data_IF_661727256556
#
_entry.id   IF_661727256556
#
_cell.length_a   1.000
_cell.length_b   1.000
_cell.length_c   1.000
_cell.angle_alpha   90.00
_cell.angle_beta   90.00
_cell.angle_gamma   90.00
#
_symmetry.space_group_name_H-M   'P 1'
#
loop_
_entity.id
_entity.type
_entity.pdbx_description
1 polymer ?
#
# COMPACT_ATOMS: atom_id res chain seq x y z
N UNK A 1 4.05 -26.76 23.31
CA UNK A 1 4.72 -25.21 22.53
C UNK A 1 5.69 -25.73 21.51
N UNK A 2 6.62 -26.71 22.29
CA UNK A 2 8.28 -27.10 21.60
C UNK A 2 8.02 -27.63 20.18
N UNK A 3 7.31 -28.63 20.33
CA UNK A 3 6.78 -29.58 19.28
C UNK A 3 6.77 -28.97 17.88
N UNK A 4 5.94 -27.79 17.88
CA UNK A 4 5.04 -26.88 16.94
C UNK A 4 6.40 -26.39 16.10
N UNK A 5 7.55 -25.53 16.52
CA UNK A 5 8.08 -25.19 16.31
C UNK A 5 9.36 -26.01 15.62
N UNK A 6 9.24 -27.25 15.92
CA UNK A 6 10.23 -28.67 14.73
C UNK A 6 9.59 -29.18 13.86
N UNK A 7 8.06 -29.54 14.07
CA UNK A 7 7.25 -29.72 12.87
C UNK A 7 7.01 -29.06 11.85
N UNK A 8 6.72 -27.48 12.19
CA UNK A 8 6.67 -26.72 11.29
C UNK A 8 7.42 -26.66 10.13
N UNK A 9 8.64 -26.13 10.19
CA UNK A 9 10.01 -26.44 9.63
C UNK A 9 10.59 -28.11 8.78
N UNK A 10 10.18 -28.72 9.61
CA UNK A 10 10.15 -30.29 9.10
C UNK A 10 9.35 -30.45 7.87
N UNK A 11 7.85 -30.44 8.23
CA UNK A 11 6.72 -30.23 7.06
C UNK A 11 7.28 -29.51 5.61
N UNK A 12 7.45 -27.97 6.14
CA UNK A 12 7.90 -27.48 4.83
C UNK A 12 8.92 -27.81 4.09
N UNK A 13 9.63 -28.59 4.73
CA UNK A 13 10.80 -28.75 4.19
C UNK A 13 10.60 -30.33 3.33
N UNK A 14 9.58 -31.34 4.21
CA UNK A 14 8.92 -32.60 3.40
C UNK A 14 8.17 -32.03 2.30
N UNK A 15 7.14 -30.74 2.39
CA UNK A 15 6.27 -30.46 1.28
C UNK A 15 7.37 -29.90 0.17
N UNK A 16 8.61 -28.74 0.51
CA UNK A 16 9.56 -28.48 -0.54
C UNK A 16 10.05 -29.78 -0.85
N UNK A 17 10.35 -31.09 -0.82
CA UNK A 17 11.11 -32.22 -1.33
C UNK A 17 10.02 -32.78 -2.40
N UNK A 18 8.34 -33.18 -2.02
CA UNK A 18 6.94 -33.22 -2.26
C UNK A 18 6.83 -32.33 -4.07
N UNK A 19 7.86 -31.50 -4.21
CA UNK A 19 7.20 -30.64 -5.12
C UNK A 19 7.61 -31.12 -6.74
N UNK A 20 5.39 -31.41 -6.96
CA UNK A 20 5.52 -32.13 -8.32
C UNK A 20 5.75 -30.34 -9.37
N UNK A 21 6.24 -30.60 -10.69
CA UNK A 21 6.31 -29.47 -11.33
C UNK A 21 4.80 -28.88 -11.74
N UNK A 22 4.25 -27.66 -11.51
CA UNK A 22 3.12 -27.09 -11.80
C UNK A 22 3.45 -26.29 -12.86
N UNK A 23 2.92 -26.89 -13.82
CA UNK A 23 2.96 -26.32 -15.26
C UNK A 23 2.41 -24.77 -15.45
N UNK A 24 2.37 -24.28 -14.31
CA UNK A 24 1.90 -22.88 -14.15
C UNK A 24 2.97 -21.38 -14.07
N UNK A 25 4.25 -21.77 -14.65
CA UNK A 25 5.03 -20.74 -14.64
C UNK A 25 5.41 -19.97 -15.74
N UNK A 26 4.87 -18.43 -15.45
CA UNK A 26 5.29 -17.69 -16.24
C UNK A 26 6.38 -17.31 -17.06
N UNK A 27 7.47 -18.14 -16.80
CA UNK A 27 9.00 -18.15 -17.21
C UNK A 27 8.85 -18.87 -18.74
N UNK A 28 8.88 -18.11 -19.70
CA UNK A 28 9.67 -18.41 -21.13
C UNK A 28 10.55 -19.53 -21.24
N UNK A 29 11.31 -19.09 -22.57
CA UNK A 29 12.87 -19.42 -22.64
C UNK A 29 13.49 -19.24 -21.67
N UNK A 30 14.89 -20.54 -21.15
CA UNK A 30 15.41 -19.64 -20.61
C UNK A 30 16.69 -18.66 -21.04
N UNK A 31 16.43 -17.89 -20.14
CA UNK A 31 17.19 -16.17 -20.43
C UNK A 31 18.74 -17.36 -19.87
N UNK A 32 19.38 -17.59 -21.23
CA UNK A 32 21.39 -17.57 -20.29
C UNK A 32 21.69 -16.72 -19.80
N UNK A 33 22.32 -16.48 -18.43
CA UNK A 33 22.90 -15.47 -18.07
C UNK A 33 24.33 -15.22 -18.70
N UNK A 34 24.13 -13.77 -19.42
CA UNK A 34 25.78 -12.97 -19.91
C UNK A 34 26.73 -13.83 -19.10
N UNK A 35 26.72 -14.17 -17.62
CA UNK A 35 27.98 -14.73 -16.68
C UNK A 35 28.34 -15.66 -16.42
N UNK A 36 28.82 -16.48 -16.41
CA UNK A 36 28.92 -18.31 -15.51
C UNK A 36 28.41 -18.08 -14.43
N UNK A 37 27.34 -19.22 -14.30
CA UNK A 37 26.83 -18.92 -13.28
C UNK A 37 27.76 -19.10 -11.78
N UNK A 38 29.09 -19.37 -11.74
CA UNK A 38 29.37 -19.57 -10.56
C UNK A 38 29.96 -18.19 -10.29
N UNK A 39 30.04 -17.18 -11.12
CA UNK A 39 30.56 -15.50 -10.31
C UNK A 39 29.19 -15.08 -9.87
N UNK A 40 27.86 -15.41 -10.70
CA UNK A 40 26.39 -15.04 -10.43
C UNK A 40 25.93 -15.14 -8.66
N UNK A 41 26.35 -17.12 -8.51
CA UNK A 41 26.20 -17.76 -7.60
C UNK A 41 26.62 -16.57 -6.19
N UNK A 42 28.29 -16.55 -6.63
CA UNK A 42 29.01 -15.99 -5.18
C UNK A 42 28.45 -14.56 -5.28
N UNK A 43 28.22 -13.83 -6.32
CA UNK A 43 28.09 -12.08 -6.35
C UNK A 43 26.46 -12.26 -5.61
N UNK A 44 25.63 -13.08 -5.50
CA UNK A 44 24.34 -13.02 -5.15
C UNK A 44 24.54 -13.59 -3.76
N UNK A 45 25.16 -14.37 -3.54
CA UNK A 45 25.55 -15.31 -2.12
C UNK A 45 25.76 -13.77 -1.20
N UNK A 46 27.27 -12.89 -1.87
CA UNK A 46 27.60 -11.96 -1.13
C UNK A 46 26.99 -11.03 -0.87
N UNK A 47 25.72 -10.25 -1.93
CA UNK A 47 24.51 -9.25 -1.68
C UNK A 47 23.85 -9.61 -0.51
N UNK A 48 23.68 -11.24 -0.51
CA UNK A 48 22.70 -11.27 0.82
C UNK A 48 23.40 -11.35 2.36
N UNK A 49 24.93 -11.76 2.40
CA UNK A 49 25.41 -11.50 3.30
C UNK A 49 25.93 -10.26 4.08
N UNK A 50 25.92 -9.32 2.62
CA UNK A 50 26.00 -7.68 3.43
C UNK A 50 24.89 -7.10 3.90
N UNK A 51 23.86 -7.92 3.03
CA UNK A 51 22.31 -6.86 3.43
C UNK A 51 22.25 -7.37 4.98
N UNK A 52 22.23 -8.68 5.06
CA UNK A 52 22.21 -8.90 6.53
C UNK A 52 23.33 -8.24 7.65
N UNK A 53 24.52 -8.24 7.29
CA UNK A 53 25.31 -7.67 7.96
C UNK A 53 25.14 -5.96 8.39
N UNK A 54 24.83 -5.56 7.29
CA UNK A 54 24.81 -4.02 7.18
C UNK A 54 23.13 -3.38 8.26
N UNK A 55 22.33 -4.58 7.91
CA UNK A 55 20.86 -4.42 8.41
C UNK A 55 21.27 -5.29 10.24
N UNK A 56 22.18 -5.77 10.72
CA UNK A 56 22.61 -6.70 11.77
C UNK A 56 23.18 -5.26 12.32
N UNK A 57 23.97 -4.43 11.88
CA UNK A 57 24.83 -3.35 12.34
C UNK A 57 24.33 -2.08 12.23
N UNK A 58 23.42 -1.48 12.04
CA UNK A 58 22.86 -0.16 11.48
C UNK A 58 21.29 -0.30 11.83
N UNK A 59 20.68 -1.32 11.93
CA UNK A 59 18.96 -1.22 13.03
C UNK A 59 19.41 -1.50 14.44
N UNK A 60 19.49 -0.41 14.92
CA UNK A 60 19.45 -0.34 16.19
C UNK A 60 17.92 -0.39 16.66
N UNK A 61 17.36 -1.77 17.30
CA UNK A 61 16.04 -1.96 17.87
C UNK A 61 16.20 -1.66 19.01
N UNK A 62 16.51 -0.99 19.94
CA UNK A 62 16.99 -0.50 20.97
C UNK A 62 15.74 0.86 21.16
N UNK A 63 14.29 0.76 22.24
CA UNK A 63 13.37 1.48 22.11
C UNK A 63 13.73 3.56 22.20
N UNK A 64 11.95 3.49 22.23
CA UNK A 64 12.10 4.94 22.28
C UNK A 64 12.68 5.99 21.87
N UNK A 65 12.98 5.82 20.40
CA UNK A 65 14.11 7.07 19.52
C UNK A 65 13.30 8.48 19.86
N UNK A 66 13.94 8.95 20.86
CA UNK A 66 13.70 10.60 20.76
C UNK A 66 14.74 11.22 19.22
N UNK A 67 13.85 11.08 17.85
CA UNK A 67 14.55 11.42 16.86
C UNK A 67 13.85 12.78 16.87
N UNK A 68 14.98 13.65 16.31
CA UNK A 68 14.78 14.53 15.53
C UNK A 68 13.46 14.78 14.66
N UNK A 69 12.94 16.36 14.88
CA UNK A 69 11.70 16.31 14.25
C UNK A 69 11.47 17.65 13.80
N UNK A 70 11.23 17.88 12.48
CA UNK A 70 11.02 18.97 11.54
C UNK A 70 10.04 19.11 11.41
N UNK A 71 8.90 19.88 11.53
CA UNK A 71 7.51 20.25 11.42
C UNK A 71 7.56 21.26 9.59
N UNK A 72 7.51 20.48 8.58
CA UNK A 72 7.19 21.13 7.16
C UNK A 72 5.65 21.34 6.91
N UNK A 73 5.30 21.84 7.87
CA UNK A 73 3.37 22.32 7.54
C UNK A 73 3.38 23.25 8.88
N UNK A 74 4.79 23.62 9.48
CA UNK A 74 4.67 24.78 10.20
C UNK A 74 4.28 26.42 9.81
N UNK A 75 5.03 26.61 8.64
CA UNK A 75 4.98 27.77 7.83
C UNK A 75 3.90 27.80 7.63
N UNK A 76 3.07 29.22 7.27
CA UNK A 76 1.25 29.04 6.69
C UNK A 76 1.26 29.00 5.49
N UNK A 77 2.29 29.09 4.88
CA UNK A 77 1.94 29.24 3.36
C UNK A 77 2.05 27.69 3.03
N UNK A 78 3.40 27.23 3.41
CA UNK A 78 3.51 25.39 3.63
C UNK A 78 2.05 24.92 3.68
N UNK A 79 1.39 24.93 4.66
CA UNK A 79 -0.05 24.72 5.20
C UNK A 79 -0.92 25.01 4.20
N UNK A 80 -0.97 26.09 3.97
CA UNK A 80 -1.94 26.40 2.42
C UNK A 80 -1.55 24.99 1.19
N UNK A 81 -0.33 25.26 0.92
CA UNK A 81 0.11 24.54 -0.49
C UNK A 81 -0.33 22.82 -0.08
N UNK A 82 -0.16 22.41 1.10
CA UNK A 82 -0.08 20.91 1.24
C UNK A 82 -1.41 20.31 1.55
N UNK A 83 -2.45 21.48 2.25
CA UNK A 83 -3.36 21.00 2.41
C UNK A 83 -4.72 21.31 2.24
N UNK A 84 -4.88 22.37 1.31
CA UNK A 84 -5.42 23.29 0.11
C UNK A 84 -6.40 22.11 -0.28
N UNK A 85 -7.32 22.68 -0.77
CA UNK A 85 -8.24 21.65 -1.78
C UNK A 85 -8.11 21.95 -2.52
N UNK A 86 -8.14 23.30 -3.33
CA UNK A 86 -7.40 23.76 -4.64
C UNK A 86 -6.36 23.22 -5.28
N UNK A 87 -5.33 23.03 -4.27
CA UNK A 87 -3.78 22.56 -5.02
C UNK A 87 -3.98 21.20 -5.16
N UNK A 88 -4.75 20.38 -3.82
CA UNK A 88 -5.29 19.26 -4.28
C UNK A 88 -6.26 18.58 -5.30
N UNK A 89 -6.78 19.57 -5.89
CA UNK A 89 -7.68 19.26 -6.90
C UNK A 89 -6.82 18.55 -8.55
N UNK A 90 -6.37 19.84 -8.78
CA UNK A 90 -5.52 19.03 -9.86
C UNK A 90 -4.67 17.89 -9.62
N UNK A 91 -3.60 17.42 -8.52
CA UNK A 91 -3.58 15.69 -8.34
C UNK A 91 -4.77 15.08 -8.07
N UNK A 92 -5.96 14.93 -7.59
CA UNK A 92 -6.82 13.86 -7.80
C UNK A 92 -7.26 14.01 -9.26
N UNK A 93 -7.63 15.11 -10.18
CA UNK A 93 -7.97 14.93 -11.81
C UNK A 93 -6.68 14.53 -12.33
N UNK A 94 -5.50 14.49 -12.10
CA UNK A 94 -4.49 13.51 -12.88
C UNK A 94 -4.65 12.24 -12.43
N UNK A 95 -4.74 11.92 -11.27
CA UNK A 95 -4.90 10.76 -10.55
C UNK A 95 -5.64 9.92 -11.31
N UNK A 96 -7.11 10.45 -11.02
CA UNK A 96 -8.39 9.89 -12.22
C UNK A 96 -8.21 9.61 -13.52
N UNK A 97 -7.56 10.37 -14.04
CA UNK A 97 -7.59 10.69 -15.62
C UNK A 97 -6.73 9.38 -15.66
N UNK A 98 -5.55 9.20 -15.20
CA UNK A 98 -4.45 8.44 -15.47
C UNK A 98 -4.85 6.81 -15.40
N UNK A 99 -5.68 6.68 -14.06
CA UNK A 99 -6.79 5.30 -14.29
C UNK A 99 -7.93 5.19 -15.23
N UNK A 100 -8.19 6.39 -16.05
CA UNK A 100 -9.16 6.00 -16.81
C UNK A 100 -8.46 5.85 -18.22
N UNK A 101 -7.21 6.55 -18.44
CA UNK A 101 -6.29 6.11 -19.54
C UNK A 101 -5.89 4.91 -19.66
N UNK A 102 -5.18 4.58 -18.35
CA UNK A 102 -5.05 2.71 -18.24
C UNK A 102 -6.21 1.99 -18.61
N UNK A 103 -7.66 1.85 -18.31
CA UNK A 103 -8.99 1.34 -18.83
C UNK A 103 -9.03 1.02 -20.12
N UNK A 104 -8.79 2.71 -20.44
CA UNK A 104 -8.79 3.40 -22.18
C UNK A 104 -7.85 2.59 -23.12
N UNK A 105 -6.59 2.74 -22.90
CA UNK A 105 -5.84 2.00 -23.92
C UNK A 105 -5.65 0.99 -23.31
N UNK A 106 -5.91 0.12 -22.74
CA UNK A 106 -5.80 -1.44 -22.25
C UNK A 106 -7.14 -2.30 -23.15
N UNK A 107 -8.41 -1.45 -23.34
CA UNK A 107 -9.53 -1.86 -24.42
C UNK A 107 -9.57 -1.37 -25.49
N UNK A 108 -8.62 -0.53 -26.10
CA UNK A 108 -8.86 0.76 -27.27
C UNK A 108 -7.74 0.97 -27.70
N UNK A 109 -6.72 0.69 -26.95
CA UNK A 109 -5.31 1.05 -27.53
C UNK A 109 -4.66 -0.04 -28.47
N UNK A 110 -3.06 -0.04 -28.36
CA UNK A 110 -2.26 -1.19 -29.13
C UNK A 110 -2.18 -2.36 -28.61
N UNK A 111 -2.32 -3.90 -28.96
CA UNK A 111 -2.11 -4.70 -28.58
C UNK A 111 -0.91 -4.94 -28.21
N UNK A 112 -0.04 -4.32 -28.67
CA UNK A 112 1.26 -4.48 -28.24
C UNK A 112 1.51 -4.31 -26.90
N UNK A 113 2.41 -4.76 -25.94
CA UNK A 113 2.30 -4.65 -24.88
C UNK A 113 3.84 -2.97 -24.32
N UNK A 114 4.55 -3.21 -25.33
CA UNK A 114 5.65 -2.05 -25.40
C UNK A 114 5.12 -0.95 -25.85
N UNK A 115 4.19 -1.10 -26.58
CA UNK A 115 3.42 0.24 -27.93
C UNK A 115 2.38 1.17 -26.79
N UNK A 116 1.84 -0.05 -25.67
CA UNK A 116 0.73 0.23 -25.04
C UNK A 116 0.70 1.02 -23.49
N UNK A 117 0.04 2.09 -23.46
CA UNK A 117 0.12 2.60 -21.75
C UNK A 117 0.55 1.85 -20.64
N UNK A 118 -0.49 1.13 -20.72
CA UNK A 118 -1.48 -0.20 -19.57
C UNK A 118 -0.19 -0.65 -18.90
N UNK A 119 0.45 -1.51 -19.65
CA UNK A 119 1.59 -2.26 -18.91
C UNK A 119 2.32 -1.75 -18.89
N UNK A 120 3.26 -0.85 -19.23
CA UNK A 120 4.37 0.10 -18.59
C UNK A 120 3.89 1.04 -17.47
N UNK A 121 2.20 1.18 -17.53
CA UNK A 121 1.89 2.59 -16.55
C UNK A 121 1.76 1.53 -15.23
N UNK A 122 1.02 0.50 -15.34
CA UNK A 122 0.43 -0.10 -14.40
C UNK A 122 1.86 -1.10 -13.49
N UNK A 123 2.58 -1.85 -14.25
CA UNK A 123 3.61 -2.62 -13.68
C UNK A 123 5.04 -1.65 -13.33
N UNK A 124 5.53 -1.26 -14.15
CA UNK A 124 6.39 -0.15 -14.14
C UNK A 124 6.47 1.20 -12.75
N UNK A 125 5.39 1.97 -13.82
CA UNK A 125 5.55 3.38 -13.13
C UNK A 125 4.85 3.19 -11.74
N UNK A 126 3.77 2.75 -11.85
CA UNK A 126 2.53 2.93 -10.46
C UNK A 126 3.16 2.09 -9.52
N UNK A 127 3.14 0.50 -10.19
CA UNK A 127 3.66 -0.60 -8.93
C UNK A 127 4.91 -0.37 -8.12
N UNK A 128 6.24 -0.41 -9.34
CA UNK A 128 7.61 -0.22 -8.53
C UNK A 128 7.68 1.84 -8.19
N UNK A 129 7.64 2.48 -9.15
CA UNK A 129 7.95 3.64 -8.66
C UNK A 129 7.06 4.11 -7.78
N UNK A 130 5.43 3.96 -7.64
CA UNK A 130 5.16 4.28 -6.45
C UNK A 130 5.60 3.39 -5.46
N UNK A 131 5.73 2.24 -5.38
CA UNK A 131 6.93 1.61 -4.03
C UNK A 131 7.88 2.50 -3.21
N UNK A 132 8.73 2.75 -4.03
CA UNK A 132 10.22 3.24 -4.08
C UNK A 132 9.51 4.69 -3.50
N UNK A 133 8.94 5.41 -4.34
CA UNK A 133 8.58 6.80 -3.63
C UNK A 133 7.77 6.72 -2.59
N UNK A 134 6.60 6.04 -2.10
CA UNK A 134 6.31 5.52 -0.89
C UNK A 134 6.99 5.31 0.06
N UNK A 135 8.42 4.34 -0.06
CA UNK A 135 9.02 3.77 0.60
C UNK A 135 10.38 5.05 1.30
N UNK A 136 10.55 5.91 0.18
CA UNK A 136 10.98 6.58 0.84
C UNK A 136 10.54 8.51 1.32
N UNK A 137 9.34 8.94 0.56
CA UNK A 137 8.53 9.62 0.85
C UNK A 137 7.69 9.95 1.55
N UNK A 138 7.19 8.80 1.74
CA UNK A 138 5.83 8.70 3.08
C UNK A 138 4.78 8.34 1.82
N UNK A 139 3.50 8.35 2.52
CA UNK A 139 2.01 7.44 1.89
C UNK A 139 1.36 8.38 0.94
N UNK A 140 2.14 8.64 -0.04
CA UNK A 140 1.54 9.73 -1.05
C UNK A 140 -0.24 8.93 -1.58
N UNK A 141 0.32 7.62 -1.53
CA UNK A 141 -1.26 6.72 -1.82
C UNK A 141 -2.55 7.14 -1.41
N UNK A 142 -2.63 7.42 -0.13
CA UNK A 142 -3.64 8.32 0.26
C UNK A 142 -4.11 9.26 -0.43
N UNK A 143 -3.43 10.13 -1.06
CA UNK A 143 -3.84 11.29 -1.75
C UNK A 143 -4.26 10.76 -3.52
N UNK A 144 -3.20 9.88 -3.61
CA UNK A 144 -3.67 9.52 -5.11
C UNK A 144 -4.27 8.74 -5.27
N UNK A 145 -4.35 7.63 -4.73
CA UNK A 145 -5.76 6.77 -4.89
C UNK A 145 -6.88 6.98 -5.54
N UNK A 146 -7.07 7.05 -6.73
CA UNK A 146 -8.39 7.17 -7.87
C UNK A 146 -9.45 6.84 -7.35
N UNK A 147 -9.63 5.45 -6.74
CA UNK A 147 -10.84 4.85 -6.22
C UNK A 147 -11.81 5.74 -5.28
N UNK A 148 -10.68 6.09 -4.13
CA UNK A 148 -10.85 7.27 -2.87
C UNK A 148 -11.13 8.28 -3.43
N UNK A 149 -10.50 8.75 -4.48
CA UNK A 149 -10.65 10.00 -5.09
C UNK A 149 -12.21 9.82 -5.58
N UNK A 150 -12.20 8.98 -6.41
CA UNK A 150 -14.11 8.93 -7.22
C UNK A 150 -14.98 8.66 -5.87
N UNK A 151 -14.96 7.64 -5.14
CA UNK A 151 -16.30 7.27 -3.67
C UNK A 151 -15.99 8.87 -3.40
N UNK A 152 -14.78 9.61 -2.99
CA UNK A 152 -15.64 11.02 -2.27
C UNK A 152 -15.82 12.27 -3.13
N UNK A 153 -15.88 11.89 -4.17
CA UNK A 153 -16.83 12.85 -5.28
C UNK A 153 -18.44 12.43 -5.22
N UNK A 154 -18.31 11.00 -5.58
CA UNK A 154 -19.64 10.74 -5.08
C UNK A 154 -20.36 10.97 -3.90
N UNK A 155 -19.52 11.00 -3.02
CA UNK A 155 -19.92 11.21 -1.55
C UNK A 155 -20.30 12.57 -1.18
N UNK A 156 -19.38 13.92 -2.08
CA UNK A 156 -20.07 15.31 -2.27
C UNK A 156 -21.17 15.08 -2.81
N UNK A 157 -21.49 14.56 -3.88
CA UNK A 157 -22.36 14.96 -4.90
C UNK A 157 -23.99 14.47 -4.13
N UNK A 158 -23.51 12.94 -3.66
CA UNK A 158 -24.76 12.40 -2.70
C UNK A 158 -25.44 13.57 -1.61
N UNK A 159 -24.62 13.89 -0.83
CA UNK A 159 -24.54 14.82 0.07
C UNK A 159 -25.24 16.41 -0.56
N UNK A 160 -25.14 16.58 -1.65
CA UNK A 160 -25.38 17.72 -2.32
C UNK A 160 -26.87 17.68 -3.04
N UNK A 161 -27.22 16.19 -2.98
CA UNK A 161 -28.58 16.11 -3.35
C UNK A 161 -29.34 15.32 -2.32
N UNK A 162 -29.01 14.57 -1.26
CA UNK A 162 -29.49 14.09 -0.24
C UNK A 162 -29.01 14.80 1.32
N UNK A 163 -29.48 15.77 1.61
CA UNK A 163 -28.76 16.41 3.27
C UNK A 163 -28.51 15.16 4.12
N UNK A 164 -27.51 15.01 4.85
CA UNK A 164 -27.51 13.95 6.16
C UNK A 164 -28.06 12.59 5.64
N UNK A 165 -27.80 12.14 4.68
CA UNK A 165 -27.65 10.71 4.37
C UNK A 165 -26.24 10.09 3.98
N UNK A 166 -25.41 9.42 4.51
CA UNK A 166 -24.42 8.93 3.82
C UNK A 166 -24.66 7.65 2.61
N UNK A 167 -23.48 7.88 1.69
CA UNK A 167 -23.66 7.32 1.00
C UNK A 167 -23.37 5.61 0.96
N UNK A 168 -22.55 5.41 1.61
CA UNK A 168 -21.91 4.25 2.47
C UNK A 168 -23.40 3.72 3.08
N UNK A 169 -23.12 2.35 2.79
CA UNK A 169 -24.22 1.48 3.55
C UNK A 169 -24.09 1.37 5.06
N UNK A 170 -22.90 1.75 5.24
CA UNK A 170 -22.18 1.49 7.09
C UNK A 170 -22.11 0.65 7.24
N UNK A 171 -22.13 -0.73 6.95
CA UNK A 171 -21.95 -1.62 7.46
C UNK A 171 -20.75 -2.40 8.41
N UNK A 172 -20.81 -2.75 9.44
CA UNK A 172 -19.90 -3.16 10.16
C UNK A 172 -19.41 -4.10 9.69
N UNK A 173 -17.97 -3.83 9.26
CA UNK A 173 -16.64 -4.73 8.80
C UNK A 173 -16.59 -5.38 9.97
N UNK A 174 -16.76 -7.51 9.79
CA UNK A 174 -16.72 -8.01 10.35
C UNK A 174 -15.33 -8.10 10.94
N UNK A 175 -15.55 -8.51 12.70
CA UNK A 175 -13.83 -8.59 13.24
C UNK A 175 -12.75 -10.03 12.71
N UNK A 176 -13.79 -10.57 12.35
CA UNK A 176 -13.16 -11.93 11.70
C UNK A 176 -12.25 -11.94 10.84
N UNK A 177 -12.50 -11.11 9.91
CA UNK A 177 -12.72 -10.87 8.16
C UNK A 177 -11.09 -10.04 7.98
N UNK A 178 -10.56 -9.41 8.97
CA UNK A 178 -9.80 -8.95 9.76
C UNK A 178 -8.82 -7.91 8.70
N UNK A 179 -7.50 -8.15 8.10
CA UNK A 179 -6.82 -8.15 6.57
C UNK A 179 -6.77 -9.14 5.90
N UNK A 180 -7.31 -10.28 6.01
CA UNK A 180 -7.56 -10.95 4.72
C UNK A 180 -8.04 -10.90 3.43
N UNK A 181 -9.53 -10.21 3.55
CA UNK A 181 -9.47 -10.39 1.86
C UNK A 181 -8.23 -9.36 1.09
N UNK A 182 -7.64 -8.41 1.91
CA UNK A 182 -6.58 -7.74 1.65
C UNK A 182 -5.47 -8.76 0.95
N UNK A 183 -5.03 -9.44 1.83
CA UNK A 183 -4.18 -10.83 1.93
C UNK A 183 -4.45 -11.34 0.76
N UNK A 184 -5.59 -12.23 0.72
CA UNK A 184 -5.89 -13.01 -0.85
C UNK A 184 -6.02 -11.76 -2.18
N UNK A 185 -6.08 -10.97 -2.23
CA UNK A 185 -6.28 -10.04 -3.31
C UNK A 185 -4.98 -9.19 -2.95
N UNK A 186 -3.35 -9.95 -2.61
CA UNK A 186 -2.02 -9.60 -2.56
C UNK A 186 -1.64 -10.92 -3.20
N UNK A 187 -2.20 -11.85 -2.81
CA UNK A 187 -1.64 -13.60 -3.25
C UNK A 187 -2.00 -13.35 -4.77
N UNK A 188 -3.49 -13.04 -5.22
CA UNK A 188 -4.29 -13.00 -6.78
C UNK A 188 -3.11 -12.00 -7.19
N UNK A 189 -2.79 -11.00 -6.87
CA UNK A 189 -1.94 -9.81 -7.58
C UNK A 189 -0.58 -9.78 -7.87
N UNK A 190 0.43 -10.73 -6.60
CA UNK A 190 1.64 -11.68 -6.78
C UNK A 190 1.61 -12.35 -7.71
N UNK A 191 0.45 -13.55 -7.81
CA UNK A 191 0.26 -14.49 -8.83
C UNK A 191 0.18 -14.04 -10.27
N UNK A 192 -0.57 -13.14 -10.10
CA UNK A 192 -0.95 -12.24 -11.87
C UNK A 192 0.79 -11.55 -12.26
N UNK A 193 1.24 -10.98 -11.41
CA UNK A 193 2.29 -10.30 -12.08
C UNK A 193 3.45 -11.52 -12.06
N UNK A 194 3.89 -11.97 -11.56
CA UNK A 194 5.62 -13.18 -11.32
C UNK A 194 4.57 -14.43 -11.85
N UNK A 195 3.52 -15.33 -12.05
CA UNK A 195 3.16 -16.14 -12.72
C UNK A 195 2.10 -16.67 -13.97
N UNK A 196 1.01 -15.75 -14.05
CA UNK A 196 0.28 -15.19 -15.06
C UNK A 196 0.77 -14.96 -16.16
N UNK A 197 1.08 -16.16 -17.26
CA UNK A 197 1.88 -16.04 -18.70
C UNK A 197 1.37 -14.91 -19.43
N UNK A 198 0.19 -14.13 -19.40
CA UNK A 198 -0.44 -12.91 -20.14
C UNK A 198 -0.66 -11.60 -19.81
N UNK A 199 -0.04 -11.07 -18.50
CA UNK A 199 0.58 -9.92 -17.65
C UNK A 199 0.02 -9.41 -17.98
N UNK A 200 1.25 -9.21 -18.84
CA UNK A 200 1.75 -8.07 -19.95
C UNK A 200 0.51 -7.88 -21.06
N UNK A 201 -0.26 -8.43 -21.39
CA UNK A 201 -1.65 -7.93 -22.52
C UNK A 201 -2.48 -7.16 -21.98
N UNK A 202 -2.25 -6.03 -23.09
CA UNK A 202 -3.08 -5.03 -22.05
C UNK A 202 -4.88 -4.76 -21.77
N UNK A 203 -5.53 -5.91 -22.89
CA UNK A 203 -7.11 -6.53 -22.50
C UNK A 203 -6.59 -6.70 -21.23
N UNK A 204 -6.27 -7.47 -20.82
CA UNK A 204 -6.30 -8.32 -19.28
C UNK A 204 -6.36 -7.26 -18.36
N UNK A 205 -4.93 -6.29 -18.77
CA UNK A 205 -4.83 -5.82 -17.49
C UNK A 205 -5.79 -4.63 -17.35
N UNK A 206 -6.20 -4.19 -17.96
CA UNK A 206 -7.75 -3.41 -18.35
C UNK A 206 -8.96 -3.93 -17.58
N UNK A 207 -9.32 -5.71 -17.87
CA UNK A 207 -10.21 -6.37 -17.27
C UNK A 207 -9.82 -6.57 -15.69
N UNK A 208 -8.67 -6.69 -15.27
CA UNK A 208 -8.41 -6.91 -13.97
C UNK A 208 -8.39 -5.87 -13.26
N UNK A 209 -7.74 -4.35 -13.46
CA UNK A 209 -7.85 -3.17 -13.01
C UNK A 209 -9.40 -2.56 -13.26
N UNK A 210 -10.57 -2.87 -13.97
CA UNK A 210 -11.98 -2.39 -14.08
C UNK A 210 -12.39 -3.46 -12.79
N UNK A 211 -12.47 -4.95 -12.99
CA UNK A 211 -12.57 -5.73 -12.27
C UNK A 211 -12.29 -5.24 -10.16
N UNK A 212 -10.91 -5.07 -10.37
CA UNK A 212 -10.48 -4.27 -9.17
C UNK A 212 -11.17 -3.15 -8.58
N UNK A 213 -11.49 -2.04 -9.58
CA UNK A 213 -12.21 -1.02 -9.41
C UNK A 213 -13.62 -1.27 -8.76
N UNK A 214 -14.25 -1.96 -9.37
CA UNK A 214 -15.50 -2.48 -9.14
C UNK A 214 -15.62 -3.24 -7.32
N UNK A 215 -14.88 -3.86 -7.18
CA UNK A 215 -14.85 -4.62 -5.83
C UNK A 215 -14.59 -3.76 -4.96
N UNK A 216 -13.51 -2.84 -4.99
CA UNK A 216 -13.07 -1.88 -4.01
C UNK A 216 -14.05 -0.77 -3.92
N UNK A 217 -14.69 -0.03 -4.91
CA UNK A 217 -15.53 0.81 -4.68
C UNK A 217 -16.77 0.36 -4.07
N UNK A 218 -17.31 -1.30 -4.62
CA UNK A 218 -18.01 -2.04 -3.55
C UNK A 218 -18.13 -2.08 -2.33
N UNK A 219 -16.63 -2.31 -1.86
CA UNK A 219 -16.02 -2.44 -0.38
C UNK A 219 -16.52 -1.23 0.01
N UNK A 220 -15.99 -0.04 -0.65
CA UNK A 220 -16.18 1.22 -0.09
C UNK A 220 -17.75 1.39 0.12
N UNK A 221 -18.66 1.28 -0.64
CA UNK A 221 -20.10 1.37 -0.44
C UNK A 221 -20.57 0.75 0.68
N UNK A 222 -20.04 -0.65 0.55
CA UNK A 222 -20.68 -1.42 1.73
C UNK A 222 -19.95 -1.33 3.31
N UNK A 223 -19.04 -1.33 3.28
CA UNK A 223 -18.69 -1.37 4.80
C UNK A 223 -17.91 0.35 5.05
N UNK A 224 -17.95 1.41 4.28
CA UNK A 224 -17.64 2.73 4.37
C UNK A 224 -16.34 3.05 3.75
N UNK A 225 -15.99 4.04 3.30
CA UNK A 225 -14.77 4.09 2.67
C UNK A 225 -13.26 4.11 3.47
N UNK A 226 -13.43 4.30 5.08
CA UNK A 226 -12.46 4.51 5.19
C UNK A 226 -11.97 3.21 6.34
N UNK A 227 -12.55 2.44 6.28
CA UNK A 227 -12.82 1.02 6.96
C UNK A 227 -12.26 -0.09 5.33
N UNK A 228 -13.15 -0.22 4.48
CA UNK A 228 -12.07 -0.68 3.53
C UNK A 228 -10.74 -0.49 3.06
N UNK A 229 -10.50 0.58 2.86
CA UNK A 229 -9.22 1.15 2.36
C UNK A 229 -8.40 0.83 3.72
N UNK A 230 -8.39 0.35 4.90
CA UNK A 230 -7.58 -0.25 5.60
C UNK A 230 -7.42 -1.75 6.18
N UNK A 231 -8.80 -2.06 5.42
CA UNK A 231 -8.48 -3.77 5.90
C UNK A 231 -8.54 -4.70 5.26
N UNK A 232 -9.32 -4.35 3.62
CA UNK A 232 -10.04 -4.38 2.29
C UNK A 232 -9.10 -4.46 1.28
N UNK A 233 -8.32 -3.20 1.26
CA UNK A 233 -7.44 -2.75 0.03
C UNK A 233 -5.95 -3.05 0.21
N UNK A 234 -5.60 -3.87 -1.12
CA UNK A 234 -4.25 -4.26 -0.96
C UNK A 234 -3.93 -2.93 -1.10
N UNK A 235 -3.59 -2.41 -1.69
CA UNK A 235 -2.15 -1.38 -2.30
C UNK A 235 -2.32 0.04 -0.88
N UNK A 236 -3.47 0.43 -0.54
CA UNK A 236 -3.75 0.81 0.62
C UNK A 236 -2.75 0.31 1.99
N UNK A 237 -3.18 -0.99 2.13
CA UNK A 237 -2.47 -1.29 3.25
C UNK A 237 -0.47 -1.67 2.84
N UNK A 238 -0.43 -2.33 1.65
CA UNK A 238 0.76 -2.66 1.39
C UNK A 238 1.71 -1.25 1.16
N UNK A 239 0.92 -0.39 0.51
CA UNK A 239 2.12 1.17 0.87
C UNK A 239 1.61 2.14 1.68
N UNK A 240 0.80 1.29 2.82
CA UNK A 240 0.97 2.14 4.41
C UNK A 240 2.20 1.24 4.75
N UNK A 241 2.15 -0.06 4.84
CA UNK A 241 3.56 -1.17 5.23
C UNK A 241 5.03 -0.74 4.67
N UNK A 242 4.95 0.15 3.29
CA UNK A 242 6.13 1.19 2.46
C UNK A 242 6.91 2.11 3.28
N UNK A 243 5.11 2.85 3.76
CA UNK A 243 5.68 4.27 4.22
C UNK A 243 5.97 4.63 5.29
N UNK A 244 6.43 3.03 6.27
CA UNK A 244 7.22 3.15 7.85
C UNK A 244 8.55 3.29 7.70
N UNK A 245 9.14 2.83 6.62
CA UNK A 245 10.56 2.99 5.74
C UNK A 245 10.75 4.79 5.89
N UNK A 246 9.89 5.45 5.51
CA UNK A 246 9.88 6.86 4.95
C UNK A 246 10.44 8.03 5.66
N UNK A 247 10.84 9.42 5.33
CA UNK A 247 11.45 10.22 6.03
C UNK A 247 10.78 11.04 6.35
N UNK A 248 9.57 10.90 6.03
CA UNK A 248 8.11 11.89 6.62
C UNK A 248 7.34 11.23 7.72
N UNK A 249 6.96 11.24 8.29
CA UNK A 249 5.62 10.81 9.43
C UNK A 249 4.25 11.95 9.79
N UNK A 250 3.24 11.53 9.42
CA UNK A 250 2.12 12.32 9.69
C UNK A 250 1.49 12.18 11.36
N UNK A 251 1.25 13.51 11.78
CA UNK A 251 1.14 13.12 13.15
C UNK A 251 -0.09 14.27 13.48
N UNK A 252 -1.38 13.33 14.23
CA UNK A 252 -1.82 14.53 14.96
C UNK A 252 -1.68 14.47 16.11
N UNK A 253 -1.42 15.92 16.97
CA UNK A 253 -0.69 16.01 18.40
C UNK A 253 -1.97 15.86 19.23
N UNK A 254 -3.45 16.24 19.04
CA UNK A 254 -4.06 16.18 19.06
C UNK A 254 -5.08 15.01 19.95
N UNK A 255 -4.68 14.78 21.01
CA UNK A 255 -5.00 13.54 21.49
C UNK A 255 -6.63 12.85 21.83
N UNK A 256 -7.53 14.24 21.65
CA UNK A 256 -8.63 14.08 21.99
C UNK A 256 -9.14 13.85 20.55
N UNK A 257 -8.77 14.46 19.52
CA UNK A 257 -9.10 14.00 17.98
C UNK A 257 -8.57 12.86 18.08
N UNK A 258 -7.83 12.21 18.31
CA UNK A 258 -7.08 10.85 17.68
C UNK A 258 -7.88 9.82 18.81
N UNK A 259 -8.59 10.05 20.20
CA UNK A 259 -9.19 9.36 20.79
C UNK A 259 -11.13 8.84 19.96
N UNK A 260 -11.14 10.26 19.69
CA UNK A 260 -12.74 10.52 18.77
C UNK A 260 -12.50 9.80 16.95
N UNK A 261 -11.85 9.48 17.15
CA UNK A 261 -11.37 9.08 15.65
C UNK A 261 -11.90 7.82 15.12
N UNK A 262 -12.97 7.46 14.32
CA UNK A 262 -13.61 6.59 14.41
C UNK A 262 -13.09 5.18 14.19
N UNK A 263 -11.62 5.07 13.88
CA UNK A 263 -10.80 4.12 12.87
C UNK A 263 -9.91 3.97 14.15
N UNK A 264 -9.43 3.20 15.19
CA UNK A 264 -8.26 2.33 16.00
C UNK A 264 -7.23 2.63 15.65
N UNK A 265 -6.62 4.05 15.67
CA UNK A 265 -4.98 3.90 15.02
C UNK A 265 -4.09 5.18 16.43
N UNK A 266 -4.65 4.49 17.50
CA UNK A 266 -4.23 5.23 18.86
C UNK A 266 -2.65 4.21 18.84
N UNK A 267 -1.53 5.03 19.02
CA UNK A 267 -0.59 4.44 19.20
C UNK A 267 -0.22 3.96 21.05
N UNK A 268 0.73 3.12 21.28
CA UNK A 268 1.01 2.92 22.93
C UNK A 268 1.19 4.55 23.48
N UNK A 269 1.98 5.60 23.07
CA UNK A 269 2.16 6.67 22.82
C UNK A 269 1.01 7.27 23.05
N UNK A 270 -0.08 6.71 22.99
CA UNK A 270 -1.41 8.17 23.20
C UNK A 270 -1.25 9.03 21.70
N UNK A 271 -0.21 9.15 20.89
CA UNK A 271 -0.38 9.94 19.65
C UNK A 271 -0.85 8.76 18.42
N UNK A 272 -1.58 9.40 17.57
CA UNK A 272 -1.96 8.88 16.61
C UNK A 272 -0.80 9.24 15.09
N UNK A 273 0.22 8.73 14.89
CA UNK A 273 0.82 8.79 13.63
C UNK A 273 0.75 7.74 12.58
N UNK A 274 0.98 8.40 11.23
CA UNK A 274 0.49 7.82 9.85
C UNK A 274 -0.86 7.50 9.71
N UNK A 275 -1.48 7.99 10.54
CA UNK A 275 -3.22 7.77 10.79
C UNK A 275 -4.16 8.68 9.61
N UNK A 276 -3.89 8.92 8.34
CA UNK A 276 -4.44 9.32 7.28
C UNK A 276 -5.94 9.92 7.28
N UNK A 277 -6.87 8.86 8.32
CA UNK A 277 -7.89 9.43 8.29
C UNK A 277 -8.28 10.39 9.44
N UNK A 278 -7.50 10.49 10.37
CA UNK A 278 -7.54 11.52 11.30
C UNK A 278 -6.99 12.67 11.24
N UNK A 279 -6.10 12.52 10.56
CA UNK A 279 -5.51 13.25 9.93
C UNK A 279 -5.82 14.64 9.46
N UNK A 280 -6.83 13.90 8.32
CA UNK A 280 -7.68 14.41 7.76
C UNK A 280 -8.69 15.64 8.50
N UNK A 281 -8.82 15.26 9.64
CA UNK A 281 -10.13 15.38 10.45
C UNK A 281 -9.52 16.47 11.53
N UNK A 282 -8.29 16.17 11.99
CA UNK A 282 -7.63 17.07 13.01
C UNK A 282 -7.80 17.90 12.85
N UNK A 283 -7.53 19.49 13.08
CA UNK A 283 -6.93 21.02 13.41
C UNK A 283 -5.62 21.10 13.82
N UNK A 284 -5.50 20.04 14.57
CA UNK A 284 -3.58 19.96 14.69
C UNK A 284 -3.15 19.42 14.52
N UNK A 285 -2.48 19.30 13.36
CA UNK A 285 -1.64 18.40 12.49
C UNK A 285 -0.57 18.54 11.95
N UNK A 286 0.57 17.76 11.80
CA UNK A 286 1.67 17.80 11.48
C UNK A 286 2.42 16.86 10.86
N UNK A 287 3.47 17.33 9.31
CA UNK A 287 4.07 16.54 8.73
C UNK A 287 5.23 16.77 9.04
N UNK A 288 5.84 15.72 9.37
CA UNK A 288 7.43 15.57 10.46
C UNK A 288 8.60 15.06 9.34
N UNK A 289 9.39 15.18 9.36
CA UNK A 289 11.16 14.62 9.45
C UNK A 289 11.45 13.44 9.90
N UNK A 290 11.26 12.66 9.52
CA UNK A 290 12.14 11.28 10.23
C UNK A 290 13.22 10.81 9.46
N UNK A 291 14.21 10.14 10.87
CA UNK A 291 14.85 9.06 10.68
C UNK A 291 14.04 8.18 9.78
N UNK A 292 14.76 7.55 8.71
CA UNK A 292 14.31 6.19 7.89
C UNK A 292 13.99 4.78 8.79
N UNK A 293 15.02 4.95 10.03
CA UNK A 293 14.59 3.79 11.27
C UNK A 293 14.03 3.77 12.09
N UNK A 294 13.49 4.93 12.24
CA UNK A 294 12.34 5.70 13.23
C UNK A 294 11.07 4.97 13.01
N UNK A 295 10.13 4.45 11.91
CA UNK A 295 8.96 4.24 11.51
C UNK A 295 9.23 2.54 11.93
N UNK A 296 9.57 1.77 11.36
CA UNK A 296 9.15 0.07 11.38
C UNK A 296 9.66 -0.05 13.31
N UNK A 297 10.46 0.34 14.39
CA UNK A 297 10.29 -0.03 15.72
C UNK A 297 8.96 0.26 16.15
N UNK A 298 8.14 1.46 15.90
CA UNK A 298 7.03 1.80 16.50
C UNK A 298 6.20 0.19 16.69
N UNK A 299 5.87 -0.01 18.38
CA UNK A 299 5.07 -0.53 18.92
C UNK A 299 3.60 -0.04 18.47
N UNK A 300 3.35 -0.48 17.06
CA UNK A 300 1.88 -0.33 17.48
C UNK A 300 1.29 -1.52 17.92
N UNK A 301 -0.39 -1.47 18.47
CA UNK A 301 -1.00 -2.67 18.72
C UNK A 301 -1.41 -3.33 17.81
N UNK A 302 -0.58 -4.66 17.85
CA UNK A 302 -1.39 -5.01 17.04
C UNK A 302 -2.49 -5.98 17.28
N UNK A 303 -3.69 -5.58 16.95
CA UNK A 303 -4.28 -6.19 17.36
C UNK A 303 -5.08 -7.23 17.13
N UNK A 304 -4.60 -8.13 18.89
CA UNK A 304 -5.26 -9.30 19.07
C UNK A 304 -6.08 -10.11 18.15
N UNK A 305 -7.12 -9.76 17.27
CA UNK A 305 -8.09 -10.03 16.74
C UNK A 305 -8.01 -11.42 16.08
N UNK A 306 -7.85 -12.53 16.81
CA UNK A 306 -7.76 -13.74 17.06
C UNK A 306 -9.15 -14.09 17.56
#
# INVERSE_FOLDING_TARGET
MPRLKIVLPALAMVGSLAAWPVYAHGFGQRTELPVPLGYFLVGAGLAVALSFVLISTLVDISGQPSYWRHNLIGHRWSRGVLTSPLTLLPVKLVSVFLLGLVIATGFGGDPSPLLNFSPVFVWVIWWVGMSITVALLGNFWTLLNPWKIIFGWAEGIHRLVRPGRNLSLARNYPARWGIWPALALFLIYAWVQDAYPKADVPFHIATLVSSYSVLTLGGMFVFGRDQWLRKGEIFSLVFGLFSRFSVTEVRVNDGAACQECAVECRGSDGNCVDCYPCFQRANDREINLRPPDGGPGRNEPVTDDL
#
